data_IF_848032036483
#
_entry.id   IF_848032036483
#
_cell.length_a   1.000
_cell.length_b   1.000
_cell.length_c   1.000
_cell.angle_alpha   90.00
_cell.angle_beta   90.00
_cell.angle_gamma   90.00
#
_symmetry.space_group_name_H-M   'P 1'
#
loop_
_entity.id
_entity.type
_entity.pdbx_description
1 polymer ?
#
# COMPACT_ATOMS: atom_id res chain seq x y z
N UNK A 1 -9.65 17.26 16.48
CA UNK A 1 -9.29 17.46 15.08
C UNK A 1 -9.71 19.44 14.70
N UNK A 2 -8.71 19.58 14.50
CA UNK A 2 -9.35 21.11 13.81
C UNK A 2 -10.09 21.13 12.14
N UNK A 3 -10.72 21.73 11.99
CA UNK A 3 -11.55 22.24 11.37
C UNK A 3 -11.10 22.88 9.82
N UNK A 4 -11.59 22.49 8.67
CA UNK A 4 -10.80 23.06 7.75
C UNK A 4 -11.25 24.52 7.64
N UNK A 5 -12.25 25.19 8.39
CA UNK A 5 -12.14 26.67 8.92
C UNK A 5 -11.10 27.29 9.78
N UNK A 6 -10.76 26.02 10.70
CA UNK A 6 -9.44 26.47 11.78
C UNK A 6 -8.24 26.30 11.12
N UNK A 7 -7.92 24.89 9.51
CA UNK A 7 -6.77 25.15 9.19
C UNK A 7 -6.69 26.57 8.18
N UNK A 8 -8.00 26.81 7.98
CA UNK A 8 -7.77 27.83 6.52
C UNK A 8 -7.11 29.23 7.56
N UNK A 9 -7.50 29.57 8.83
CA UNK A 9 -7.23 30.69 9.78
C UNK A 9 -6.04 30.63 9.68
N UNK A 10 -5.45 29.54 10.10
CA UNK A 10 -3.97 29.21 10.77
C UNK A 10 -3.05 29.20 9.56
N UNK A 11 -3.52 28.78 8.53
CA UNK A 11 -2.34 28.85 7.34
C UNK A 11 -2.68 30.50 7.18
N UNK A 12 -3.66 30.87 6.73
CA UNK A 12 -3.68 32.39 6.14
C UNK A 12 -2.88 33.38 7.23
N UNK A 13 -2.52 32.96 8.34
CA UNK A 13 -1.95 33.78 9.25
C UNK A 13 -0.19 33.49 9.33
N UNK A 14 0.04 32.16 8.73
CA UNK A 14 1.24 32.23 8.60
C UNK A 14 2.07 32.12 7.22
N UNK A 15 0.90 32.04 6.53
CA UNK A 15 1.00 32.25 4.81
C UNK A 15 1.21 34.01 4.53
N UNK A 16 2.26 34.20 3.43
CA UNK A 16 1.93 35.47 3.18
C UNK A 16 0.81 36.19 1.85
N UNK A 17 -0.27 35.33 2.17
CA UNK A 17 -1.57 34.98 1.25
C UNK A 17 -2.69 35.98 1.39
N UNK A 18 -2.29 37.39 2.76
CA UNK A 18 -3.43 37.93 3.54
C UNK A 18 -4.76 37.72 2.88
N UNK A 19 -5.40 37.22 2.31
CA UNK A 19 -7.02 36.58 1.72
C UNK A 19 -7.19 35.00 2.59
N UNK A 20 -7.65 35.22 3.00
CA UNK A 20 -8.95 33.76 3.76
C UNK A 20 -9.45 33.43 2.58
N UNK A 21 -9.98 33.79 1.49
CA UNK A 21 -10.81 33.26 0.13
C UNK A 21 -9.24 32.78 -0.58
N UNK A 22 -8.40 33.14 -0.89
CA UNK A 22 -7.30 32.85 -1.51
C UNK A 22 -6.66 31.57 -0.58
N UNK A 23 -6.48 31.49 0.58
CA UNK A 23 -5.68 30.66 1.34
C UNK A 23 -7.32 29.54 1.35
N UNK A 24 -8.38 29.37 1.26
CA UNK A 24 -9.11 28.65 0.97
C UNK A 24 -9.23 27.97 -0.29
N UNK A 25 -9.13 28.62 -1.06
CA UNK A 25 -8.94 28.02 -2.64
C UNK A 25 -7.64 27.33 -2.96
N UNK A 26 -6.86 27.59 -2.44
CA UNK A 26 -5.53 26.89 -2.37
C UNK A 26 -5.35 25.84 -1.52
N UNK A 27 -6.65 25.47 -0.31
CA UNK A 27 -6.19 24.47 0.36
C UNK A 27 -7.17 23.54 -0.43
N UNK A 28 -8.49 24.07 -1.01
CA UNK A 28 -9.15 22.99 -1.29
C UNK A 28 -8.36 22.47 -2.72
N UNK A 29 -7.88 23.12 -3.63
CA UNK A 29 -6.46 22.74 -4.43
C UNK A 29 -6.33 21.70 -4.44
N UNK A 30 -5.46 22.03 -3.38
CA UNK A 30 -4.30 21.16 -2.29
C UNK A 30 -5.27 19.43 -1.88
N UNK A 31 -6.24 19.57 -1.70
CA UNK A 31 -7.15 18.59 -1.24
C UNK A 31 -7.57 17.57 -2.52
N UNK A 32 -7.91 18.37 -3.48
CA UNK A 32 -8.47 17.79 -4.21
C UNK A 32 -7.35 17.25 -5.56
N UNK A 33 -5.93 17.73 -5.66
CA UNK A 33 -5.12 17.52 -6.32
C UNK A 33 -4.41 15.57 -5.59
N UNK A 34 -4.39 16.09 -4.11
CA UNK A 34 -4.22 15.01 -3.39
C UNK A 34 -5.35 14.15 -3.34
N UNK A 35 -6.42 14.45 -3.11
CA UNK A 35 -7.34 13.07 -3.35
C UNK A 35 -7.45 12.37 -4.89
N UNK A 36 -7.11 13.32 -6.01
CA UNK A 36 -7.22 12.94 -7.67
C UNK A 36 -6.59 11.69 -7.79
N UNK A 37 -4.91 12.33 -7.30
CA UNK A 37 -3.40 11.28 -7.63
C UNK A 37 -3.35 10.25 -6.40
N UNK A 38 -4.21 10.01 -5.48
CA UNK A 38 -4.65 8.84 -4.44
C UNK A 38 -5.85 8.15 -5.21
N UNK A 39 -6.48 8.42 -6.01
CA UNK A 39 -7.50 7.94 -7.03
C UNK A 39 -6.69 7.19 -8.13
N UNK A 40 -5.58 7.51 -8.75
CA UNK A 40 -4.65 7.04 -9.72
C UNK A 40 -3.90 5.81 -9.42
N UNK A 41 -3.90 5.87 -7.78
CA UNK A 41 -3.14 4.79 -6.87
C UNK A 41 -1.34 5.64 -6.85
N UNK A 42 -1.24 6.33 -6.99
CA UNK A 42 -0.02 7.27 -6.71
C UNK A 42 0.20 7.55 -5.30
N UNK A 43 1.25 6.98 -4.72
CA UNK A 43 1.69 7.24 -3.21
C UNK A 43 2.53 8.49 -3.25
N UNK A 44 1.78 9.67 -1.87
CA UNK A 44 1.68 10.96 -2.15
C UNK A 44 2.97 11.21 -0.86
N UNK A 45 3.92 11.34 -0.94
CA UNK A 45 5.17 11.08 -0.13
C UNK A 45 5.73 12.79 0.21
N UNK A 46 5.46 13.41 1.36
CA UNK A 46 5.92 14.40 2.13
C UNK A 46 7.04 14.14 3.27
N UNK A 47 7.83 14.35 2.59
CA UNK A 47 9.86 14.52 3.06
C UNK A 47 9.58 15.17 4.31
N UNK A 48 9.70 14.50 5.27
CA UNK A 48 10.08 14.95 6.57
C UNK A 48 8.79 14.64 7.31
N UNK A 49 7.07 14.59 6.62
CA UNK A 49 5.89 14.71 7.26
C UNK A 49 5.51 13.37 7.20
N UNK A 50 5.12 12.70 6.24
CA UNK A 50 4.01 11.45 6.04
C UNK A 50 3.83 11.29 4.39
N UNK A 51 3.65 10.07 4.59
CA UNK A 51 3.30 9.54 3.24
C UNK A 51 1.67 9.08 3.78
N UNK A 52 0.89 9.12 2.46
CA UNK A 52 -0.60 9.22 2.03
C UNK A 52 -0.51 7.39 0.74
N UNK A 53 -1.31 6.55 1.15
CA UNK A 53 -1.14 5.64 -0.13
C UNK A 53 -2.53 4.77 0.30
N UNK A 54 -3.53 4.39 -0.80
CA UNK A 54 -4.43 4.24 -0.90
C UNK A 54 -4.17 2.12 -1.10
N UNK A 55 -4.86 1.44 -0.02
CA UNK A 55 -4.68 0.10 0.24
C UNK A 55 -5.54 -0.61 -1.13
N UNK A 56 -4.32 -1.25 -2.06
CA UNK A 56 -4.94 -2.44 -2.64
C UNK A 56 -5.78 -3.95 -1.90
N UNK A 57 -6.17 -4.18 -3.03
CA UNK A 57 -7.63 -5.51 -2.51
C UNK A 57 -6.50 -6.58 -2.29
N UNK A 58 -6.53 -7.62 -2.20
CA UNK A 58 -6.20 -9.18 -2.17
C UNK A 58 -6.13 -9.40 -3.75
N UNK A 59 -5.08 -9.45 -4.30
CA UNK A 59 -5.22 -10.17 -5.41
C UNK A 59 -5.64 -11.42 -5.81
N UNK A 60 -6.46 -11.66 -6.36
CA UNK A 60 -7.06 -12.94 -7.32
C UNK A 60 -6.37 -13.61 -7.97
N UNK A 61 -6.34 -15.14 -7.72
CA UNK A 61 -5.60 -15.91 -8.54
C UNK A 61 -4.67 -16.57 -7.90
N UNK A 62 -3.68 -17.40 -8.79
CA UNK A 62 -2.48 -17.93 -8.55
C UNK A 62 -1.56 -17.36 -8.40
N UNK A 63 -0.57 -16.55 -7.96
CA UNK A 63 0.73 -16.37 -7.80
C UNK A 63 2.21 -17.01 -8.91
N UNK A 64 2.06 -18.45 -8.75
CA UNK A 64 2.79 -19.26 -9.35
C UNK A 64 2.24 -19.37 -11.20
N UNK A 65 3.62 -19.60 -11.88
CA UNK A 65 3.45 -19.65 -13.31
C UNK A 65 2.86 -21.19 -13.04
N UNK A 66 2.39 -21.83 -14.40
CA UNK A 66 1.13 -23.23 -14.53
C UNK A 66 1.20 -24.46 -14.24
N UNK A 67 3.43 -24.04 -14.50
CA UNK A 67 3.78 -25.61 -14.16
C UNK A 67 4.08 -25.73 -12.54
N UNK A 68 4.87 -24.90 -11.85
CA UNK A 68 3.98 -24.86 -10.72
C UNK A 68 3.15 -24.82 -9.76
N UNK A 69 2.15 -24.88 -10.25
CA UNK A 69 0.58 -24.62 -9.65
C UNK A 69 0.64 -26.25 -9.72
N UNK A 70 0.51 -26.50 -10.90
CA UNK A 70 0.26 -28.09 -11.24
C UNK A 70 1.05 -29.11 -9.67
N UNK A 71 2.60 -29.02 -10.13
CA UNK A 71 3.17 -29.39 -9.68
C UNK A 71 2.64 -29.22 -7.68
N UNK A 72 2.37 -28.03 -7.32
CA UNK A 72 1.82 -27.93 -5.73
C UNK A 72 0.36 -28.49 -5.83
N UNK A 73 -0.47 -28.50 -6.96
CA UNK A 73 -1.74 -28.95 -6.74
C UNK A 73 -1.53 -30.64 -6.51
N UNK A 74 -0.75 -31.23 -7.37
CA UNK A 74 -0.28 -32.90 -7.30
C UNK A 74 -0.29 -33.24 -5.61
N UNK A 75 0.98 -32.49 -5.53
CA UNK A 75 1.15 -32.37 -4.58
C UNK A 75 0.67 -32.55 -2.88
N UNK A 76 -0.52 -31.72 -3.56
CA UNK A 76 -1.62 -31.31 -2.04
C UNK A 76 -2.38 -32.25 -2.63
N UNK A 77 -3.26 -32.55 -3.79
CA UNK A 77 -4.01 -33.86 -4.16
C UNK A 77 -3.21 -35.44 -2.85
N UNK A 78 -2.40 -35.63 -3.42
CA UNK A 78 -1.61 -36.59 -2.98
C UNK A 78 -1.12 -36.85 -1.47
N UNK A 79 -1.19 -35.70 -0.87
CA UNK A 79 -0.97 -35.33 0.47
C UNK A 79 -2.62 -35.23 1.44
N UNK A 80 -3.99 -34.82 0.73
CA UNK A 80 -4.64 -34.28 1.32
C UNK A 80 -5.18 -35.07 2.69
N UNK A 81 -5.51 -34.23 3.24
CA UNK A 81 -5.49 -34.69 4.76
C UNK A 81 -4.66 -34.67 6.04
N UNK A 82 -3.75 -34.52 5.68
CA UNK A 82 -2.35 -34.07 6.18
C UNK A 82 -2.16 -32.35 6.84
N UNK A 83 -1.75 -32.71 7.82
CA UNK A 83 -1.85 -31.26 8.76
C UNK A 83 -0.93 -30.52 8.76
N UNK A 84 -0.94 -28.88 8.56
CA UNK A 84 0.06 -28.07 8.23
C UNK A 84 1.62 -28.66 8.25
N UNK A 85 1.96 -29.14 9.79
CA UNK A 85 3.09 -29.60 10.46
C UNK A 85 3.60 -30.62 9.43
N UNK A 86 2.79 -31.79 8.94
CA UNK A 86 3.24 -32.08 7.49
C UNK A 86 4.14 -31.42 6.38
N UNK A 87 2.97 -30.41 6.05
CA UNK A 87 3.77 -30.09 4.81
C UNK A 87 5.60 -29.12 5.19
N UNK A 88 5.03 -28.41 6.62
CA UNK A 88 6.30 -28.20 6.87
C UNK A 88 7.91 -28.50 7.49
N UNK A 89 7.74 -29.98 7.44
CA UNK A 89 8.35 -30.95 7.65
C UNK A 89 8.51 -31.76 6.16
N UNK A 90 7.87 -31.72 5.53
CA UNK A 90 7.85 -32.56 3.66
C UNK A 90 9.43 -31.46 3.09
N UNK A 91 10.61 -32.29 3.15
CA UNK A 91 11.57 -31.40 2.00
C UNK A 91 10.93 -31.40 1.10
N UNK A 92 10.24 -32.09 0.07
CA UNK A 92 9.54 -32.37 -1.29
C UNK A 92 8.35 -31.00 -1.00
N UNK A 93 8.01 -30.78 -0.64
CA UNK A 93 7.26 -29.42 -0.72
C UNK A 93 7.91 -28.20 -0.24
N UNK A 94 8.87 -28.25 0.80
CA UNK A 94 10.25 -26.95 0.71
C UNK A 94 10.78 -26.67 -0.09
N UNK A 95 11.39 -27.97 -1.05
CA UNK A 95 11.99 -27.72 -2.43
C UNK A 95 11.01 -27.07 -3.10
N UNK A 96 9.87 -27.94 -3.41
CA UNK A 96 8.95 -26.87 -4.43
C UNK A 96 8.60 -25.86 -4.40
N UNK A 97 8.17 -25.22 -2.99
CA UNK A 97 8.31 -23.67 -2.65
C UNK A 97 9.61 -22.71 -2.69
N UNK A 98 10.70 -23.34 -2.52
CA UNK A 98 12.01 -22.83 -2.81
C UNK A 98 12.37 -22.42 -4.52
N UNK A 99 11.74 -23.69 -5.34
CA UNK A 99 11.92 -23.48 -6.12
C UNK A 99 10.50 -22.31 -7.39
N UNK A 100 9.53 -22.31 -6.11
CA UNK A 100 8.50 -21.03 -7.04
C UNK A 100 8.86 -19.66 -6.77
N UNK A 101 9.64 -19.58 -5.43
CA UNK A 101 10.44 -18.60 -4.95
C UNK A 101 10.79 -17.68 -6.07
N UNK A 102 11.95 -18.39 -6.35
CA UNK A 102 13.25 -18.63 -7.75
C UNK A 102 12.94 -18.38 -8.82
N UNK A 103 11.88 -19.01 -9.60
CA UNK A 103 11.22 -19.17 -10.72
C UNK A 103 10.74 -17.27 -11.79
N UNK A 104 11.19 -17.18 -12.35
CA UNK A 104 11.49 -15.75 -12.90
C UNK A 104 9.72 -15.95 -13.57
N UNK A 105 9.28 -16.64 -14.03
CA UNK A 105 7.83 -16.81 -14.57
C UNK A 105 6.55 -16.36 -13.16
N UNK A 106 7.11 -16.92 -12.12
CA UNK A 106 6.60 -16.77 -10.91
C UNK A 106 6.54 -15.49 -9.89
N UNK A 107 7.75 -15.00 -10.56
CA UNK A 107 7.78 -13.71 -9.69
C UNK A 107 7.31 -12.82 -10.77
N UNK A 108 6.90 -12.55 -12.03
CA UNK A 108 6.76 -11.97 -12.97
C UNK A 108 4.89 -12.39 -13.08
N UNK A 109 4.23 -13.22 -12.94
CA UNK A 109 2.92 -13.33 -12.74
C UNK A 109 2.87 -12.93 -11.24
N UNK A 110 3.16 -12.76 -10.03
CA UNK A 110 3.26 -12.15 -9.04
C UNK A 110 3.29 -11.24 -8.95
N UNK A 111 4.02 -10.12 -9.29
CA UNK A 111 3.91 -8.94 -10.06
C UNK A 111 2.62 -7.78 -10.81
N UNK A 112 2.24 -8.85 -11.75
CA UNK A 112 1.27 -8.35 -12.81
C UNK A 112 -0.10 -8.50 -11.52
N UNK A 113 -0.26 -9.52 -10.92
CA UNK A 113 -1.39 -9.68 -10.03
C UNK A 113 -1.36 -8.36 -9.11
N UNK A 114 0.02 -8.15 -8.33
CA UNK A 114 -0.36 -7.20 -7.33
C UNK A 114 -0.49 -5.75 -8.14
N UNK A 115 -0.06 -5.74 -9.40
CA UNK A 115 -0.32 -4.74 -10.36
C UNK A 115 -2.29 -4.70 -10.96
N UNK A 116 -2.52 -6.09 -10.63
CA UNK A 116 -3.94 -5.83 -11.28
C UNK A 116 -4.65 -5.88 -10.26
N UNK A 117 -4.53 -5.80 -9.20
CA UNK A 117 -5.43 -5.62 -7.73
C UNK A 117 -5.61 -4.06 -8.12
N UNK A 118 -7.28 -4.24 -7.52
CA UNK A 118 -7.83 -2.42 -7.56
C UNK A 118 -7.42 -1.88 -5.99
N UNK A 119 -7.14 -0.83 -6.52
CA UNK A 119 -7.39 0.23 -5.19
C UNK A 119 -8.90 0.27 -4.50
N UNK A 120 -8.89 0.19 -2.96
CA UNK A 120 -9.46 0.38 -2.18
C UNK A 120 -10.01 1.72 -1.74
N UNK A 121 -11.14 1.89 -0.98
CA UNK A 121 -11.28 3.36 -0.65
C UNK A 121 -10.84 3.72 0.85
N UNK A 122 -10.25 2.76 1.42
CA UNK A 122 -9.23 2.84 2.52
C UNK A 122 -7.83 3.41 2.16
N UNK A 123 -7.63 4.72 2.88
CA UNK A 123 -6.16 5.19 3.15
C UNK A 123 -5.40 5.04 4.20
N UNK A 124 -4.02 4.38 3.99
CA UNK A 124 -2.56 4.71 4.92
C UNK A 124 -2.39 5.55 5.31
N UNK A 125 -2.34 5.75 6.06
CA UNK A 125 -1.31 7.51 6.63
C UNK A 125 -0.37 6.90 7.49
N UNK A 126 1.20 7.22 6.84
CA UNK A 126 1.97 6.76 8.29
C UNK A 126 3.30 7.61 7.94
N UNK A 127 3.39 8.65 9.32
CA UNK A 127 3.55 9.49 9.70
C UNK A 127 5.64 9.21 9.39
N UNK A 128 6.17 10.07 9.27
CA UNK A 128 7.53 9.94 9.70
C UNK A 128 8.02 9.88 10.95
N UNK A 129 9.86 9.43 11.66
CA UNK A 129 10.13 9.36 12.38
C UNK A 129 9.78 10.60 13.97
N UNK A 130 9.81 11.90 13.49
CA UNK A 130 10.12 13.12 13.88
C UNK A 130 8.08 13.89 13.27
N UNK A 131 7.82 13.21 12.68
CA UNK A 131 6.46 14.16 12.82
C UNK A 131 5.34 14.48 13.81
N UNK A 132 5.50 13.40 15.02
CA UNK A 132 4.69 14.10 16.70
C UNK A 132 5.45 15.05 17.02
N UNK A 133 7.24 14.97 17.04
CA UNK A 133 7.87 15.93 18.19
C UNK A 133 7.74 17.70 17.73
N UNK A 134 6.73 17.53 18.64
CA UNK A 134 6.60 19.33 18.42
C UNK A 134 8.37 19.61 18.73
N UNK A 135 8.51 20.67 17.67
CA UNK A 135 9.88 21.28 17.83
C UNK A 135 9.36 22.13 19.21
N UNK A 136 9.98 22.40 20.29
CA UNK A 136 10.30 23.37 21.52
C UNK A 136 10.65 24.62 20.79
N UNK A 137 9.97 25.71 20.39
CA UNK A 137 10.13 26.87 19.90
C UNK A 137 11.72 26.98 20.33
N UNK A 138 12.54 27.33 19.20
CA UNK A 138 13.69 28.19 19.41
C UNK A 138 13.12 30.12 19.22
#
# INVERSE_FOLDING_TARGET
MLGITQITSEVNKKSKLNSIENTKKVLNAFLEVTKQKLIQGENINFKGYFTLKRNSTKPKGSKNCDEHQKELEKFKQANKGKGVGFYAKSNTFRNLVGKTRNCAKCKAKKQQLIKSAKLTNRVSFKPSKDFWKVSKKR
#
